data_IF_575974770157
#
_entry.id   IF_575974770157
#
_cell.length_a   1.000
_cell.length_b   1.000
_cell.length_c   1.000
_cell.angle_alpha   90.00
_cell.angle_beta   90.00
_cell.angle_gamma   90.00
#
_symmetry.space_group_name_H-M   'P 1'
#
loop_
_entity.id
_entity.type
_entity.pdbx_description
1 polymer ?
#
# COMPACT_ATOMS: atom_id res chain seq x y z
N UNK A 1 -20.22 7.38 -35.24
CA UNK A 1 -20.72 7.86 -34.82
C UNK A 1 -22.26 7.22 -34.84
N UNK A 2 -22.59 6.88 -33.62
CA UNK A 2 -23.80 6.81 -33.08
C UNK A 2 -24.76 8.02 -33.03
N UNK A 3 -25.57 7.78 -34.13
CA UNK A 3 -26.87 8.48 -34.15
C UNK A 3 -27.87 8.79 -32.41
N UNK A 4 -27.04 9.76 -31.75
CA UNK A 4 -27.79 10.17 -30.67
C UNK A 4 -29.42 11.04 -31.08
N UNK A 5 -30.15 10.57 -31.86
CA UNK A 5 -31.75 11.02 -32.15
C UNK A 5 -32.52 10.78 -31.32
N UNK A 6 -32.06 10.99 -29.90
CA UNK A 6 -33.16 10.99 -28.96
C UNK A 6 -34.22 11.68 -29.02
N UNK A 7 -35.77 11.37 -28.94
CA UNK A 7 -36.75 11.24 -29.28
C UNK A 7 -37.00 12.20 -28.26
N UNK A 8 -37.03 13.81 -28.33
CA UNK A 8 -36.64 14.78 -26.77
C UNK A 8 -38.19 15.23 -25.91
N UNK A 9 -38.79 14.41 -26.37
CA UNK A 9 -40.35 14.08 -24.82
C UNK A 9 -40.66 13.43 -24.47
N UNK A 10 -39.40 12.19 -23.84
CA UNK A 10 -40.00 11.44 -23.09
C UNK A 10 -39.05 11.76 -22.01
N UNK A 11 -39.22 11.08 -20.54
CA UNK A 11 -38.53 11.06 -19.36
C UNK A 11 -37.21 9.96 -19.48
N UNK A 12 -35.88 10.18 -19.00
CA UNK A 12 -35.07 9.10 -19.21
C UNK A 12 -35.29 9.00 -17.90
N UNK A 13 -34.80 7.25 -18.07
CA UNK A 13 -35.50 6.16 -17.24
C UNK A 13 -34.38 6.67 -15.95
N UNK A 14 -34.45 6.65 -14.31
CA UNK A 14 -33.36 6.68 -13.52
C UNK A 14 -32.95 5.25 -13.18
N UNK A 15 -31.48 4.80 -12.34
CA UNK A 15 -31.02 4.23 -12.07
C UNK A 15 -32.13 2.80 -11.39
N UNK A 16 -32.59 3.35 -10.81
CA UNK A 16 -33.50 2.50 -9.65
C UNK A 16 -34.98 2.02 -10.77
N UNK A 17 -35.09 2.16 -12.27
CA UNK A 17 -36.41 1.77 -13.11
C UNK A 17 -35.81 0.50 -14.18
N UNK A 18 -33.94 0.79 -14.03
CA UNK A 18 -33.62 0.18 -14.79
C UNK A 18 -32.83 -1.31 -14.38
N UNK A 19 -32.71 -2.44 -15.06
CA UNK A 19 -32.34 -3.01 -14.74
C UNK A 19 -31.11 -2.84 -13.82
N UNK A 20 -30.40 -3.91 -12.47
CA UNK A 20 -29.33 -3.19 -12.17
C UNK A 20 -28.49 -4.33 -11.81
N UNK A 21 -29.43 -6.15 -12.06
CA UNK A 21 -28.70 -6.89 -12.27
C UNK A 21 -29.15 -7.86 -13.30
N UNK A 22 -28.40 -8.28 -13.95
CA UNK A 22 -28.15 -9.93 -15.13
C UNK A 22 -29.23 -11.06 -15.19
N UNK A 23 -29.43 -11.30 -13.78
CA UNK A 23 -29.70 -12.42 -12.83
C UNK A 23 -28.99 -13.81 -13.61
N UNK A 24 -27.90 -13.32 -13.94
CA UNK A 24 -26.90 -14.56 -14.39
C UNK A 24 -25.82 -15.25 -13.25
N UNK A 25 -25.88 -15.98 -12.48
CA UNK A 25 -24.57 -16.42 -11.77
C UNK A 25 -23.99 -17.28 -12.38
N UNK A 26 -22.86 -16.68 -13.30
CA UNK A 26 -22.17 -17.23 -14.52
C UNK A 26 -20.33 -17.10 -13.79
N UNK A 27 -20.15 -15.65 -12.91
CA UNK A 27 -19.05 -15.00 -12.63
C UNK A 27 -18.29 -15.81 -11.99
N UNK A 28 -16.56 -16.58 -12.33
CA UNK A 28 -15.46 -17.55 -11.19
C UNK A 28 -15.37 -16.37 -10.38
N UNK A 29 -14.76 -16.89 -9.37
CA UNK A 29 -14.17 -16.34 -8.17
C UNK A 29 -12.66 -15.33 -8.84
N UNK A 30 -12.30 -15.64 -9.75
CA UNK A 30 -11.07 -14.46 -10.61
C UNK A 30 -11.85 -13.23 -11.16
N UNK A 31 -13.17 -13.28 -11.98
CA UNK A 31 -13.77 -12.27 -12.25
C UNK A 31 -13.88 -11.22 -11.31
N UNK A 32 -14.71 -11.72 -10.39
CA UNK A 32 -14.87 -11.11 -8.63
C UNK A 32 -13.56 -10.20 -7.88
N UNK A 33 -12.89 -11.40 -7.65
CA UNK A 33 -11.72 -10.94 -6.51
C UNK A 33 -10.34 -9.74 -7.25
N UNK A 34 -9.98 -10.27 -8.67
CA UNK A 34 -9.31 -9.39 -9.58
C UNK A 34 -9.61 -7.50 -9.30
N UNK A 35 -10.67 -7.62 -10.01
CA UNK A 35 -11.41 -6.21 -9.99
C UNK A 35 -11.82 -5.60 -8.61
N UNK A 36 -11.62 -6.48 -7.84
CA UNK A 36 -12.27 -5.83 -6.40
C UNK A 36 -10.92 -5.39 -6.14
N UNK A 37 -9.83 -5.97 -5.79
CA UNK A 37 -8.33 -6.20 -5.32
C UNK A 37 -7.85 -4.68 -6.09
N UNK A 38 -8.27 -4.25 -7.36
CA UNK A 38 -7.87 -3.14 -8.19
C UNK A 38 -8.84 -2.01 -7.66
N UNK A 39 -10.05 -2.07 -7.45
CA UNK A 39 -10.93 -1.01 -6.42
C UNK A 39 -10.20 -0.67 -4.81
N UNK A 40 -9.94 -1.78 -4.57
CA UNK A 40 -9.47 -1.35 -2.78
C UNK A 40 -7.68 -1.02 -3.14
N UNK A 41 -7.06 -1.06 -3.87
CA UNK A 41 -5.82 0.04 -4.46
C UNK A 41 -6.54 1.36 -4.57
N UNK A 42 -7.30 1.44 -5.23
CA UNK A 42 -7.57 2.56 -6.27
C UNK A 42 -8.08 3.56 -5.26
N UNK A 43 -8.98 2.76 -3.96
CA UNK A 43 -9.55 3.57 -3.37
C UNK A 43 -8.32 4.03 -2.02
N UNK A 44 -7.43 3.71 -1.96
CA UNK A 44 -6.23 3.90 -1.08
C UNK A 44 -5.53 4.72 -1.98
N UNK A 45 -4.79 4.90 -3.53
CA UNK A 45 -4.24 5.80 -4.00
C UNK A 45 -5.02 6.92 -4.20
N UNK A 46 -6.16 7.15 -4.30
CA UNK A 46 -6.85 8.07 -4.72
C UNK A 46 -8.03 8.52 -3.47
N UNK A 47 -7.06 8.13 -2.03
CA UNK A 47 -8.46 8.48 -0.82
C UNK A 47 -8.04 10.38 -0.72
N UNK A 48 -7.51 10.69 -1.44
CA UNK A 48 -7.75 12.36 -1.39
C UNK A 48 -8.70 12.69 -2.51
N UNK A 49 -9.65 12.10 -3.10
CA UNK A 49 -9.91 12.64 -4.60
C UNK A 49 -11.49 11.84 -4.30
N UNK A 50 -12.66 12.55 -4.86
CA UNK A 50 -13.58 12.29 -5.28
C UNK A 50 -14.27 12.21 -6.75
N UNK A 51 -13.26 12.75 -8.14
CA UNK A 51 -13.51 12.89 -9.06
C UNK A 51 -13.24 11.70 -9.76
N UNK A 52 -13.84 10.42 -9.00
CA UNK A 52 -13.40 9.30 -10.05
C UNK A 52 -14.64 7.85 -9.33
N UNK A 53 -14.93 7.42 -10.14
CA UNK A 53 -15.41 5.82 -9.29
C UNK A 53 -15.37 4.47 -9.92
N UNK A 54 -15.00 3.41 -9.21
CA UNK A 54 -14.52 1.93 -10.04
C UNK A 54 -15.86 1.00 -9.83
N UNK A 55 -16.30 0.52 -10.53
CA UNK A 55 -17.52 -0.23 -10.60
C UNK A 55 -16.93 -1.87 -10.87
N UNK A 56 -17.45 -3.35 -10.02
CA UNK A 56 -17.20 -4.19 -9.95
C UNK A 56 -18.18 -5.10 -10.66
N UNK A 57 -18.59 -6.05 -11.95
CA UNK A 57 -19.99 -6.66 -12.24
C UNK A 57 -20.99 -5.56 -11.95
N UNK A 58 -20.88 -4.16 -12.96
CA UNK A 58 -22.03 -3.03 -12.76
C UNK A 58 -22.23 -2.98 -14.10
N UNK A 59 -23.81 -3.13 -14.49
CA UNK A 59 -24.25 -2.07 -15.48
C UNK A 59 -23.71 -1.03 -16.00
N UNK A 60 -23.34 -0.87 -16.87
CA UNK A 60 -22.94 0.41 -17.82
C UNK A 60 -23.81 0.96 -18.64
N UNK A 61 -25.22 1.85 -18.55
CA UNK A 61 -26.39 2.17 -19.61
C UNK A 61 -25.58 3.50 -20.44
N UNK A 62 -25.45 3.30 -21.78
CA UNK A 62 -25.16 4.11 -22.33
C UNK A 62 -26.79 4.79 -23.47
N UNK A 63 -27.68 3.91 -23.37
CA UNK A 63 -28.55 4.24 -24.08
C UNK A 63 -30.14 3.90 -23.33
N UNK A 64 -30.73 4.29 -23.03
CA UNK A 64 -32.35 3.97 -22.33
C UNK A 64 -32.53 2.81 -22.92
N UNK A 65 -32.67 2.82 -24.45
CA UNK A 65 -33.35 1.54 -25.04
C UNK A 65 -32.50 0.44 -25.52
N UNK A 66 -31.11 0.53 -25.29
CA UNK A 66 -30.24 -0.89 -25.46
C UNK A 66 -29.75 -1.60 -24.06
N UNK A 67 -29.65 -2.50 -24.14
CA UNK A 67 -29.12 -3.15 -23.43
C UNK A 67 -27.72 -2.61 -22.61
N UNK A 68 -27.40 -2.56 -21.44
CA UNK A 68 -26.20 -2.34 -20.76
C UNK A 68 -24.88 -3.10 -20.71
N UNK A 69 -23.67 -2.70 -20.77
CA UNK A 69 -22.77 -3.55 -20.73
C UNK A 69 -22.42 -3.43 -19.64
N UNK A 70 -21.99 -4.84 -19.24
CA UNK A 70 -21.33 -5.35 -17.78
C UNK A 70 -19.88 -5.88 -17.55
N UNK A 71 -19.18 -5.13 -17.25
CA UNK A 71 -17.47 -5.34 -17.51
C UNK A 71 -17.19 -6.08 -15.92
N UNK A 72 -16.58 -7.16 -16.28
CA UNK A 72 -15.46 -7.09 -14.54
C UNK A 72 -15.79 -5.95 -13.41
N UNK A 73 -14.64 -5.22 -14.43
CA UNK A 73 -14.46 -3.93 -13.38
C UNK A 73 -14.37 -2.76 -14.54
N UNK A 74 -14.91 -1.50 -14.03
CA UNK A 74 -14.70 -0.35 -14.89
C UNK A 74 -14.07 0.62 -14.02
N UNK A 75 -13.37 1.66 -14.56
CA UNK A 75 -13.08 2.98 -14.25
C UNK A 75 -13.53 4.15 -14.58
N UNK A 76 -14.40 5.28 -14.07
CA UNK A 76 -14.68 6.53 -14.49
C UNK A 76 -13.75 7.59 -13.92
N UNK A 77 -13.64 8.70 -14.37
CA UNK A 77 -13.13 9.88 -13.99
C UNK A 77 -13.72 11.00 -14.23
N UNK A 78 -13.91 12.12 -13.24
CA UNK A 78 -14.42 13.09 -13.32
C UNK A 78 -16.42 13.27 -12.78
N UNK A 79 -16.25 11.64 -12.57
CA UNK A 79 -17.99 11.74 -11.72
C UNK A 79 -17.25 11.26 -10.30
N UNK A 80 -18.77 11.93 -9.38
CA UNK A 80 -18.58 11.67 -7.87
C UNK A 80 -18.19 10.56 -7.37
N UNK A 81 -17.23 10.24 -6.52
CA UNK A 81 -16.75 8.85 -5.96
C UNK A 81 -17.90 8.81 -5.37
N UNK A 82 -18.62 9.50 -3.88
CA UNK A 82 -19.52 9.46 -2.54
C UNK A 82 -20.68 9.74 -3.79
N UNK A 83 -21.75 9.05 -3.42
CA UNK A 83 -22.95 9.60 -4.40
C UNK A 83 -23.90 9.59 -2.82
N UNK A 84 -23.76 9.36 -1.56
CA UNK A 84 -24.29 8.81 -0.17
C UNK A 84 -25.06 7.52 -0.28
N UNK A 85 -25.59 7.47 1.08
CA UNK A 85 -26.24 6.40 1.46
C UNK A 85 -26.92 5.26 0.75
N UNK A 86 -27.10 5.40 -0.70
CA UNK A 86 -27.75 4.49 -1.27
C UNK A 86 -26.64 4.14 -2.86
N UNK A 87 -25.21 4.60 -2.81
CA UNK A 87 -24.43 4.47 -3.46
C UNK A 87 -25.25 4.81 -5.05
N UNK A 88 -24.32 4.03 -6.29
CA UNK A 88 -24.43 3.25 -7.42
C UNK A 88 -25.27 2.14 -7.94
N UNK A 89 -26.92 2.31 -8.29
CA UNK A 89 -27.46 0.70 -8.66
C UNK A 89 -26.38 0.30 -9.99
N UNK A 90 -26.34 1.15 -10.57
CA UNK A 90 -25.99 1.19 -11.98
C UNK A 90 -25.12 2.43 -12.77
N UNK A 91 -24.55 2.50 -13.68
CA UNK A 91 -23.21 3.26 -14.14
C UNK A 91 -24.56 3.82 -15.42
N UNK A 92 -25.25 4.88 -15.25
CA UNK A 92 -26.30 5.84 -16.47
C UNK A 92 -25.75 6.71 -16.86
N UNK A 93 -25.46 6.55 -17.77
CA UNK A 93 -24.29 7.91 -18.51
C UNK A 93 -25.38 9.43 -18.53
N UNK A 94 -26.85 9.45 -18.73
CA UNK A 94 -27.04 10.97 -18.74
C UNK A 94 -27.46 10.86 -17.54
N UNK A 95 -27.45 10.25 -15.99
CA UNK A 95 -27.11 10.13 -14.75
C UNK A 95 -26.02 11.08 -14.48
N UNK A 96 -24.80 10.62 -15.16
CA UNK A 96 -23.48 10.78 -15.34
C UNK A 96 -22.96 11.75 -15.44
N UNK A 97 -23.87 13.00 -16.58
CA UNK A 97 -23.04 13.68 -17.54
C UNK A 97 -22.81 13.60 -18.35
N UNK A 98 -23.00 12.26 -19.01
CA UNK A 98 -22.66 11.55 -20.26
C UNK A 98 -21.29 11.05 -20.10
N UNK A 99 -20.42 11.48 -19.09
CA UNK A 99 -18.80 11.12 -18.74
C UNK A 99 -18.48 9.38 -18.82
N UNK A 100 -18.34 8.77 -19.73
CA UNK A 100 -18.07 7.45 -20.48
C UNK A 100 -16.76 6.91 -19.40
N UNK A 101 -16.56 5.51 -18.77
CA UNK A 101 -15.62 4.95 -18.22
C UNK A 101 -14.24 5.61 -18.90
N UNK A 102 -13.26 5.52 -18.62
CA UNK A 102 -12.30 6.04 -19.62
C UNK A 102 -11.56 4.02 -19.93
N UNK A 103 -11.72 3.34 -18.59
CA UNK A 103 -11.33 1.96 -18.40
C UNK A 103 -12.35 1.21 -18.36
N UNK A 104 -12.39 -0.30 -19.19
CA UNK A 104 -12.92 -1.51 -19.04
C UNK A 104 -11.99 -2.60 -18.98
N UNK A 105 -12.36 -3.37 -17.79
CA UNK A 105 -11.98 -4.72 -17.71
C UNK A 105 -12.29 -5.79 -17.71
N UNK A 106 -11.79 -6.75 -18.44
CA UNK A 106 -12.39 -8.56 -18.43
C UNK A 106 -11.08 -9.20 -17.84
N UNK A 107 -11.89 -10.07 -17.24
CA UNK A 107 -10.80 -11.53 -16.96
C UNK A 107 -11.13 -12.65 -17.58
N UNK A 108 -10.43 -12.89 -18.53
CA UNK A 108 -11.17 -14.32 -19.28
C UNK A 108 -11.25 -15.69 -17.94
N UNK A 109 -12.40 -16.35 -18.58
CA UNK A 109 -13.54 -17.32 -17.61
C UNK A 109 -12.33 -18.56 -18.17
N UNK A 110 -12.96 -19.87 -18.08
CA UNK A 110 -12.83 -21.31 -18.68
C UNK A 110 -13.96 -21.29 -19.73
N UNK A 111 -14.91 -20.55 -19.55
CA UNK A 111 -16.34 -20.04 -20.36
C UNK A 111 -15.96 -18.89 -21.47
N UNK A 112 -14.93 -19.16 -22.11
CA UNK A 112 -14.92 -17.63 -23.06
C UNK A 112 -16.24 -16.94 -23.96
N UNK A 113 -15.96 -15.31 -23.48
CA UNK A 113 -17.41 -14.70 -23.99
C UNK A 113 -16.97 -13.79 -24.84
N UNK A 114 -16.79 -13.87 -26.04
CA UNK A 114 -16.83 -12.64 -26.72
C UNK A 114 -15.22 -11.40 -26.73
N UNK A 115 -14.69 -11.61 -25.36
CA UNK A 115 -13.54 -10.54 -25.01
C UNK A 115 -12.97 -9.62 -26.26
N UNK A 116 -12.12 -10.76 -27.00
CA UNK A 116 -11.38 -10.49 -28.18
C UNK A 116 -12.45 -10.10 -29.38
N UNK A 117 -13.62 -10.55 -29.47
CA UNK A 117 -14.43 -10.00 -30.98
C UNK A 117 -15.49 -8.91 -30.69
N UNK A 118 -16.82 -9.91 -30.17
CA UNK A 118 -17.67 -9.01 -29.95
C UNK A 118 -17.56 -7.96 -28.91
N UNK A 119 -17.41 -8.11 -28.02
CA UNK A 119 -17.11 -7.43 -26.87
C UNK A 119 -16.08 -6.22 -27.05
N UNK A 120 -15.02 -6.71 -27.84
CA UNK A 120 -14.13 -5.51 -28.26
C UNK A 120 -14.50 -4.57 -29.09
N UNK A 121 -15.35 -5.01 -30.01
CA UNK A 121 -15.63 -4.16 -31.49
C UNK A 121 -16.71 -3.21 -30.31
N UNK A 122 -17.75 -3.29 -29.68
CA UNK A 122 -18.67 -3.01 -28.89
C UNK A 122 -17.86 -1.72 -28.17
N UNK A 123 -17.70 -2.20 -27.21
CA UNK A 123 -16.61 -1.16 -26.24
C UNK A 123 -15.47 -0.43 -27.05
N UNK A 124 -15.36 -0.72 -28.75
CA UNK A 124 -14.16 0.62 -29.63
C UNK A 124 -15.18 1.52 -30.24
N UNK A 125 -16.59 0.46 -30.28
CA UNK A 125 -17.80 1.80 -31.10
C UNK A 125 -18.38 2.52 -30.02
N UNK A 126 -18.57 2.35 -28.75
CA UNK A 126 -19.16 3.15 -27.56
C UNK A 126 -17.91 4.87 -27.00
N UNK A 127 -16.68 3.68 -27.34
CA UNK A 127 -15.55 5.01 -27.62
C UNK A 127 -15.06 4.55 -26.11
N UNK A 128 -15.13 3.57 -25.65
CA UNK A 128 -14.41 3.52 -24.25
C UNK A 128 -12.43 3.74 -24.59
N UNK A 129 -11.89 4.57 -23.55
CA UNK A 129 -10.54 5.08 -23.95
C UNK A 129 -9.44 3.92 -23.80
N UNK A 130 -9.74 3.22 -22.87
CA UNK A 130 -8.92 1.78 -22.29
C UNK A 130 -9.68 0.54 -22.54
N UNK A 131 -9.53 -0.41 -23.08
CA UNK A 131 -9.84 -1.85 -22.80
C UNK A 131 -8.54 -2.79 -22.41
N UNK A 132 -8.86 -3.40 -21.13
CA UNK A 132 -7.85 -4.33 -20.53
C UNK A 132 -8.43 -5.70 -20.42
N UNK A 133 -7.63 -6.52 -21.36
CA UNK A 133 -8.16 -8.32 -20.83
C UNK A 133 -6.81 -8.68 -20.42
N UNK A 134 -7.55 -9.15 -19.07
CA UNK A 134 -6.53 -10.21 -18.57
C UNK A 134 -6.70 -11.55 -18.78
N UNK A 135 -5.95 -12.52 -19.09
CA UNK A 135 -5.77 -13.95 -19.37
C UNK A 135 -4.95 -14.81 -18.46
N UNK A 136 -5.88 -14.91 -17.57
CA UNK A 136 -4.79 -16.40 -16.70
C UNK A 136 -4.67 -17.82 -17.32
N UNK A 137 -4.98 -17.60 -19.08
CA UNK A 137 -4.88 -18.84 -19.64
C UNK A 137 -3.84 -18.29 -21.14
N UNK A 138 -3.71 -17.04 -21.11
CA UNK A 138 -2.27 -17.04 -21.86
C UNK A 138 -1.39 -17.97 -22.05
N UNK A 139 -0.52 -18.46 -23.39
CA UNK A 139 0.08 -19.32 -23.87
C UNK A 139 -0.11 -20.99 -23.97
N UNK A 140 -1.67 -21.16 -23.12
CA UNK A 140 -1.79 -22.18 -23.47
C UNK A 140 -2.28 -22.63 -25.02
N UNK A 141 -2.41 -24.13 -25.49
CA UNK A 141 -2.93 -24.59 -26.84
C UNK A 141 -4.45 -23.88 -26.73
N UNK A 142 -4.82 -23.62 -28.26
CA UNK A 142 -5.88 -23.16 -28.57
C UNK A 142 -6.14 -21.44 -28.80
N UNK A 143 -7.20 -21.17 -28.81
CA UNK A 143 -7.25 -19.87 -29.02
C UNK A 143 -6.35 -18.56 -28.32
N UNK A 144 -5.48 -19.36 -27.17
CA UNK A 144 -4.89 -18.50 -26.49
C UNK A 144 -3.17 -18.49 -26.41
N UNK A 145 -3.32 -19.57 -27.47
CA UNK A 145 -1.71 -19.57 -27.72
C UNK A 145 -0.94 -18.65 -28.02
N UNK A 146 -1.34 -17.76 -28.71
CA UNK A 146 -0.47 -16.22 -28.62
C UNK A 146 -0.74 -14.85 -28.42
N UNK A 147 -1.86 -15.09 -27.49
CA UNK A 147 -2.52 -14.21 -26.41
C UNK A 147 -1.38 -13.72 -25.25
N UNK A 148 -0.98 -12.53 -24.98
CA UNK A 148 -0.39 -12.09 -23.71
C UNK A 148 -0.63 -12.08 -22.29
N UNK A 149 -0.56 -12.08 -21.44
CA UNK A 149 -1.01 -12.19 -20.12
C UNK A 149 -2.22 -11.34 -19.44
N UNK A 150 -1.82 -9.70 -20.05
CA UNK A 150 -3.01 -8.50 -19.95
C UNK A 150 -2.59 -7.80 -21.32
N UNK A 151 -3.57 -7.99 -21.60
CA UNK A 151 -3.74 -7.08 -23.18
C UNK A 151 -4.42 -5.28 -23.01
N UNK A 152 -3.70 -4.37 -23.28
CA UNK A 152 -4.54 -3.03 -22.52
C UNK A 152 -4.67 -2.52 -24.54
N UNK A 153 -5.84 -2.05 -24.44
CA UNK A 153 -5.72 -1.62 -25.61
C UNK A 153 -6.29 -0.10 -25.63
N UNK A 154 -5.32 0.70 -26.39
CA UNK A 154 -5.88 2.26 -26.48
C UNK A 154 -6.53 2.27 -27.74
N UNK A 155 -7.69 3.36 -27.43
CA UNK A 155 -8.70 3.89 -28.62
C UNK A 155 -7.90 4.94 -29.13
N UNK A 156 -7.21 4.67 -30.33
CA UNK A 156 -6.75 5.86 -31.07
C UNK A 156 -7.35 6.04 -32.20
N UNK A 157 -7.63 6.91 -32.64
CA UNK A 157 -8.60 7.61 -33.95
C UNK A 157 -9.92 6.68 -34.28
N UNK A 158 -10.27 5.83 -33.34
CA UNK A 158 -11.66 5.53 -33.26
C UNK A 158 -11.61 3.81 -33.19
N UNK A 159 -10.27 3.92 -33.30
CA UNK A 159 -9.53 2.05 -33.49
C UNK A 159 -8.95 1.64 -32.04
N UNK A 160 -9.09 0.62 -31.94
CA UNK A 160 -8.30 -0.21 -30.40
C UNK A 160 -6.61 -0.59 -31.17
N UNK A 161 -5.46 0.30 -30.22
CA UNK A 161 -4.02 -0.37 -30.84
C UNK A 161 -3.84 -0.80 -29.58
N UNK A 162 -3.03 -1.82 -29.50
CA UNK A 162 -2.48 -2.86 -28.55
C UNK A 162 -1.41 -1.88 -27.93
N UNK A 163 -1.52 -1.51 -26.72
CA UNK A 163 -0.14 -0.39 -26.10
C UNK A 163 0.59 -1.77 -25.69
N UNK A 164 2.14 -1.31 -25.92
CA UNK A 164 2.97 -2.02 -25.06
C UNK A 164 3.24 -2.41 -23.51
N UNK A 165 3.80 -3.77 -23.38
CA UNK A 165 3.59 -4.04 -22.05
C UNK A 165 5.34 -3.87 -21.84
N UNK A 166 5.11 -3.27 -20.58
CA UNK A 166 7.36 -3.28 -20.21
C UNK A 166 7.16 -3.83 -18.95
N UNK A 167 7.82 -4.95 -18.61
CA UNK A 167 7.71 -5.98 -17.18
C UNK A 167 6.96 -6.24 -16.82
N UNK A 168 5.40 -6.86 -17.12
CA UNK A 168 4.31 -6.78 -16.87
C UNK A 168 3.46 -6.12 -17.11
N UNK A 169 2.99 -4.34 -16.99
CA UNK A 169 2.79 -3.44 -16.89
C UNK A 169 2.77 -2.34 -18.42
N UNK A 170 1.43 -1.86 -18.25
CA UNK A 170 1.00 -1.65 -18.85
C UNK A 170 0.86 0.25 -18.71
N UNK A 171 1.46 0.95 -18.86
CA UNK A 171 1.47 2.59 -18.44
C UNK A 171 0.14 3.12 -19.35
N UNK A 172 -0.67 4.04 -18.50
CA UNK A 172 -2.04 3.98 -18.88
C UNK A 172 -1.84 6.26 -18.72
N UNK A 173 -1.61 6.99 -19.70
CA UNK A 173 -1.13 8.31 -19.20
C UNK A 173 -2.11 8.93 -18.55
N UNK A 174 -3.42 9.01 -18.70
CA UNK A 174 -4.77 9.70 -18.70
C UNK A 174 -5.36 8.98 -17.13
N UNK A 175 -4.74 8.11 -17.20
CA UNK A 175 -4.99 7.61 -15.78
C UNK A 175 -4.14 8.07 -14.50
N UNK A 176 -2.71 8.14 -15.06
CA UNK A 176 -1.55 8.23 -14.28
C UNK A 176 -0.94 7.14 -13.62
N UNK A 177 -1.45 5.83 -13.88
CA UNK A 177 -1.17 4.51 -13.61
C UNK A 177 -0.92 3.89 -14.23
N UNK A 178 -0.18 2.48 -13.94
CA UNK A 178 -0.34 1.84 -15.05
C UNK A 178 -0.95 0.51 -14.59
N UNK A 179 -1.09 -0.65 -15.28
CA UNK A 179 -1.97 -1.54 -14.82
C UNK A 179 -1.28 -2.41 -15.23
N UNK A 180 -0.94 -3.40 -14.17
CA UNK A 180 -0.15 -4.87 -14.12
C UNK A 180 0.06 -5.75 -13.54
N UNK A 181 0.49 -7.11 -13.73
CA UNK A 181 0.12 -8.52 -12.92
C UNK A 181 1.64 -8.72 -12.61
N UNK A 182 1.25 -9.36 -11.15
CA UNK A 182 2.82 -9.83 -10.30
C UNK A 182 2.33 -10.91 -9.48
N UNK A 183 2.91 -11.52 -8.90
CA UNK A 183 2.78 -12.72 -7.83
C UNK A 183 2.62 -11.91 -6.49
N UNK A 184 1.47 -12.65 -5.64
CA UNK A 184 1.39 -11.67 -4.59
C UNK A 184 0.33 -13.08 -3.74
N UNK A 185 0.63 -12.16 -2.39
CA UNK A 185 -0.54 -12.95 -1.20
C UNK A 185 -1.61 -11.83 -1.54
N UNK A 186 -2.63 -12.18 -1.38
CA UNK A 186 -4.01 -11.74 -1.57
C UNK A 186 -5.20 -12.60 -0.89
N UNK A 187 -6.36 -12.42 0.01
CA UNK A 187 -7.32 -13.30 0.45
C UNK A 187 -6.73 -14.51 0.90
N UNK A 188 -5.55 -14.92 1.60
CA UNK A 188 -4.75 -15.98 1.76
C UNK A 188 -4.33 -16.75 0.90
N UNK A 189 -4.66 -15.95 -0.62
CA UNK A 189 -3.77 -16.87 -1.91
C UNK A 189 -2.98 -16.31 -2.51
N UNK A 190 -1.47 -17.03 -2.72
CA UNK A 190 -0.41 -16.45 -3.71
C UNK A 190 -0.89 -17.16 -4.94
N UNK A 191 -1.01 -16.11 -6.04
CA UNK A 191 -0.54 -15.99 -7.15
C UNK A 191 -0.62 -14.43 -7.74
N UNK A 192 -0.66 -14.82 -9.13
CA UNK A 192 -0.42 -13.57 -9.94
C UNK A 192 -2.03 -13.09 -9.87
N UNK A 193 -1.88 -11.95 -9.95
CA UNK A 193 -3.08 -10.78 -8.83
C UNK A 193 -2.30 -9.47 -10.18
N UNK A 194 -3.50 -8.49 -10.74
CA UNK A 194 -3.61 -7.40 -10.91
C UNK A 194 -3.70 -6.40 -10.26
N UNK A 195 -2.45 -5.14 -10.04
CA UNK A 195 -2.31 -4.42 -9.45
C UNK A 195 -2.10 -2.90 -10.16
N UNK A 196 -2.33 -1.84 -9.90
CA UNK A 196 -1.61 -0.77 -10.26
C UNK A 196 -0.08 -0.19 -9.48
N UNK A 197 0.55 0.62 -10.23
CA UNK A 197 1.62 1.22 -10.52
C UNK A 197 2.05 2.32 -10.52
N UNK A 198 2.75 3.02 -9.83
CA UNK A 198 3.14 4.24 -9.94
C UNK A 198 4.46 4.33 -11.43
N UNK A 199 4.33 6.15 -11.47
CA UNK A 199 5.04 5.95 -12.39
C UNK A 199 6.86 5.56 -12.90
N UNK A 200 7.27 5.23 -11.53
CA UNK A 200 8.13 4.41 -11.10
C UNK A 200 8.84 3.12 -11.62
N UNK A 201 6.62 2.83 -11.60
CA UNK A 201 7.15 1.55 -12.05
C UNK A 201 7.02 0.28 -10.93
N UNK A 202 6.67 1.00 -9.73
CA UNK A 202 6.51 0.38 -7.70
C UNK A 202 4.79 0.29 -7.99
N UNK A 203 4.66 -0.94 -7.56
CA UNK A 203 3.62 -1.34 -7.24
C UNK A 203 3.06 -1.10 -5.61
N UNK A 204 1.76 -0.73 -5.97
CA UNK A 204 1.12 -0.18 -5.04
C UNK A 204 0.34 -1.33 -3.83
N UNK A 205 0.93 -1.17 -2.80
CA UNK A 205 0.65 -2.66 -1.23
C UNK A 205 -0.56 -2.42 -1.43
N UNK A 206 -1.16 -3.50 -1.14
CA UNK A 206 -2.24 -3.88 -0.23
C UNK A 206 -2.35 -2.99 1.12
N UNK A 207 -3.82 -3.13 1.82
CA UNK A 207 -4.04 -2.42 3.04
C UNK A 207 -2.81 -3.56 4.16
N UNK A 208 -3.19 -5.11 3.69
CA UNK A 208 -2.04 -5.65 4.55
C UNK A 208 -0.68 -5.55 4.30
N UNK A 209 -0.83 -5.92 3.32
CA UNK A 209 0.94 -5.49 3.21
C UNK A 209 1.42 -4.18 3.94
N UNK A 210 0.97 -2.99 3.84
CA UNK A 210 0.77 -1.67 4.40
C UNK A 210 1.19 -2.07 5.91
N UNK A 211 0.17 -2.67 6.13
CA UNK A 211 0.01 -2.67 7.91
C UNK A 211 0.96 -3.63 8.26
N UNK A 212 1.30 -4.83 7.38
CA UNK A 212 2.80 -5.72 7.90
C UNK A 212 3.77 -4.82 7.83
N UNK A 213 4.06 -4.17 7.10
CA UNK A 213 5.64 -3.46 7.11
C UNK A 213 5.51 -2.00 8.06
N UNK A 214 4.33 -2.08 8.21
CA UNK A 214 4.31 -0.77 9.56
C UNK A 214 4.46 -1.10 11.03
N UNK A 215 3.80 -2.65 10.91
CA UNK A 215 3.93 -3.66 12.24
C UNK A 215 5.69 -3.75 12.37
N UNK A 216 5.95 -4.16 11.18
CA UNK A 216 7.49 -4.50 11.14
C UNK A 216 8.27 -3.61 11.64
N UNK A 217 8.22 -2.13 11.18
CA UNK A 217 8.60 -0.94 11.51
C UNK A 217 8.87 -1.10 12.83
N UNK A 218 7.54 -0.97 13.45
CA UNK A 218 7.16 -0.37 15.12
C UNK A 218 7.66 -1.52 15.71
N UNK A 219 7.82 -2.44 15.46
CA UNK A 219 9.03 -3.71 16.28
C UNK A 219 10.34 -3.43 16.18
N UNK A 220 10.94 -3.13 15.24
CA UNK A 220 12.01 -2.50 14.99
C UNK A 220 12.51 -1.49 15.90
N UNK A 221 11.71 -0.43 15.81
CA UNK A 221 11.84 0.64 16.56
C UNK A 221 11.95 0.47 18.15
N UNK A 222 10.85 -0.39 18.31
CA UNK A 222 10.71 -0.80 19.84
C UNK A 222 12.06 -1.67 20.75
N UNK A 223 12.35 -2.28 19.52
CA UNK A 223 13.70 -3.06 19.86
C UNK A 223 15.15 -2.23 19.77
N UNK A 224 15.20 -1.55 18.99
CA UNK A 224 16.05 -0.45 18.76
C UNK A 224 15.87 0.65 20.25
N UNK A 225 15.00 1.04 20.95
CA UNK A 225 14.77 2.00 21.89
C UNK A 225 14.96 1.17 22.85
N UNK A 226 14.53 -0.21 23.37
CA UNK A 226 14.96 -1.04 24.67
C UNK A 226 17.12 -1.42 24.36
N UNK A 227 16.91 -1.38 23.38
CA UNK A 227 18.67 -1.39 23.17
C UNK A 227 19.19 -0.37 23.83
N UNK A 228 18.39 0.67 23.46
CA UNK A 228 19.21 2.29 23.99
C UNK A 228 19.23 2.19 25.04
N UNK A 229 17.80 1.82 26.08
CA UNK A 229 17.67 2.35 27.13
C UNK A 229 18.45 1.10 27.94
N UNK A 230 18.67 -0.24 27.58
CA UNK A 230 19.35 -0.88 28.43
C UNK A 230 20.83 -0.47 28.02
N UNK A 231 21.25 0.11 27.19
CA UNK A 231 22.44 0.44 27.09
C UNK A 231 23.23 1.99 27.96
N UNK A 232 22.16 2.65 27.95
CA UNK A 232 22.45 3.86 29.02
C UNK A 232 22.01 3.27 30.25
N UNK A 233 21.18 2.38 30.82
CA UNK A 233 21.57 1.83 31.87
C UNK A 233 22.72 1.11 32.51
N UNK A 234 23.41 -0.03 31.60
CA UNK A 234 24.27 -0.31 31.94
C UNK A 234 25.50 0.87 31.95
N UNK A 235 25.51 1.81 31.01
CA UNK A 235 26.98 2.99 31.61
C UNK A 235 26.69 4.08 32.67
N UNK A 236 25.37 3.95 33.02
CA UNK A 236 24.57 4.73 34.41
C UNK A 236 25.49 4.07 35.60
N UNK A 237 25.53 2.03 35.47
CA UNK A 237 25.93 1.64 36.43
C UNK A 237 27.59 1.65 36.85
N UNK A 238 27.66 1.09 35.36
CA UNK A 238 29.17 1.78 35.42
C UNK A 238 29.61 3.19 36.28
N UNK A 239 28.94 4.12 35.74
CA UNK A 239 29.82 5.49 36.49
C UNK A 239 29.26 4.98 37.68
N UNK A 240 27.77 4.69 38.52
CA UNK A 240 28.08 4.69 39.64
C UNK A 240 29.01 3.98 40.55
N UNK A 241 29.28 2.39 40.00
CA UNK A 241 30.37 2.03 40.36
C UNK A 241 31.52 2.91 39.97
N UNK A 242 32.23 3.11 39.01
CA UNK A 242 33.43 4.29 39.47
C UNK A 242 33.29 5.20 40.43
N UNK A 243 32.41 5.43 40.39
CA UNK A 243 32.22 7.02 41.66
C UNK A 243 32.45 6.26 43.29
N UNK A 244 31.83 4.89 43.32
CA UNK A 244 31.91 4.77 44.51
C UNK A 244 33.37 4.01 44.79
N UNK A 245 34.23 3.67 43.61
CA UNK A 245 35.49 3.13 44.01
C UNK A 245 36.25 4.31 44.05
N UNK A 246 36.03 5.35 43.43
CA UNK A 246 36.92 6.55 43.71
C UNK A 246 36.75 7.23 45.50
N UNK A 247 35.46 7.19 45.60
CA UNK A 247 35.09 7.64 46.82
C UNK A 247 35.60 7.01 47.96
N UNK A 248 35.51 5.85 47.95
CA UNK A 248 36.28 4.55 48.73
C UNK A 248 38.17 4.90 48.77
N UNK A 249 38.50 4.87 47.34
CA UNK A 249 40.06 5.14 47.59
C UNK A 249 40.03 6.66 48.19
N UNK A 250 39.63 7.96 48.51
CA UNK A 250 40.11 9.23 48.81
C UNK A 250 39.18 8.83 50.05
N UNK A 251 38.92 7.63 50.67
CA UNK A 251 38.24 7.60 52.42
C UNK A 251 39.38 6.86 52.73
N UNK A 252 40.42 5.79 52.06
CA UNK A 252 41.46 5.40 52.39
C UNK A 252 43.16 6.13 52.61
N UNK A 253 42.72 7.00 51.10
CA UNK A 253 44.08 8.12 51.26
C UNK A 253 43.80 9.01 52.46
N UNK A 254 42.66 9.34 53.02
CA UNK A 254 42.18 9.93 54.26
C UNK A 254 42.46 9.75 55.67
N UNK A 255 42.05 8.51 55.45
CA UNK A 255 42.64 7.82 56.52
C UNK A 255 43.95 7.44 56.74
N UNK A 256 44.93 7.26 55.54
CA UNK A 256 46.16 6.88 55.75
C UNK A 256 47.35 8.52 56.41
N UNK A 257 46.64 9.08 55.57
CA UNK A 257 47.09 10.68 55.62
C UNK A 257 46.84 10.86 57.41
N UNK A 258 45.63 11.13 57.92
CA UNK A 258 45.01 10.80 58.90
C UNK A 258 45.80 9.96 60.13
N UNK A 259 46.34 8.88 60.10
CA UNK A 259 47.22 8.17 60.66
C UNK A 259 48.71 8.46 60.74
N UNK A 260 49.62 8.80 59.37
CA UNK A 260 50.53 9.56 59.58
C UNK A 260 50.63 10.52 60.53
N UNK A 261 50.05 11.46 60.36
CA UNK A 261 49.99 12.90 61.10
C UNK A 261 49.63 12.34 62.78
N UNK A 262 48.92 11.49 63.24
CA UNK A 262 48.94 10.90 64.06
C UNK A 262 49.97 10.41 64.69
N UNK A 263 50.59 9.86 64.13
CA UNK A 263 52.24 9.02 64.32
C UNK A 263 53.22 9.81 64.07
N UNK A 264 53.50 11.32 63.70
CA UNK A 264 54.26 12.11 63.93
C UNK A 264 54.06 13.01 65.28
N UNK A 265 52.46 13.00 65.87
CA UNK A 265 52.24 13.74 65.97
C UNK A 265 52.89 13.12 68.09
N UNK A 266 52.25 11.79 68.16
CA UNK A 266 52.93 10.79 69.19
C UNK A 266 54.49 10.80 69.06
N UNK A 267 54.88 10.36 67.48
CA UNK A 267 56.71 10.36 67.61
C UNK A 267 57.38 12.07 68.61
N UNK A 268 56.72 13.01 68.07
CA UNK A 268 57.19 14.43 68.72
C UNK A 268 56.48 13.75 70.61
N UNK A 269 55.66 14.00 70.67
CA UNK A 269 55.32 13.99 71.88
C UNK A 269 56.25 12.68 73.03
N UNK A 270 56.38 11.69 72.27
CA UNK A 270 57.74 10.77 72.73
C UNK A 270 58.89 11.55 73.17
N UNK A 271 59.49 12.13 71.73
CA UNK A 271 61.00 13.01 71.91
C UNK A 271 61.01 14.07 72.62
N UNK A 272 59.83 14.67 73.32
CA UNK A 272 59.59 15.67 74.28
C UNK A 272 59.96 14.93 75.73
N UNK A 273 59.04 14.13 75.74
CA UNK A 273 59.02 13.31 77.29
C UNK A 273 60.17 12.44 77.22
N UNK A 274 61.14 12.09 76.26
CA UNK A 274 62.44 11.59 76.96
C UNK A 274 63.56 12.68 76.58
N UNK A 275 63.48 13.88 76.31
CA UNK A 275 64.22 14.98 76.70
C UNK A 275 63.74 15.46 78.21
N UNK A 276 62.84 15.35 78.86
CA UNK A 276 62.51 15.87 79.98
C UNK A 276 62.99 14.91 80.96
N UNK A 277 63.03 13.94 80.73
CA UNK A 277 63.52 12.34 81.28
C UNK A 277 65.52 12.35 81.20
N UNK A 278 66.14 13.59 80.64
CA UNK A 278 67.18 13.43 80.59
C UNK A 278 68.32 12.69 79.25
N UNK A 279 67.40 12.11 78.91
CA UNK A 279 67.58 11.27 77.43
C UNK A 279 67.66 11.60 76.19
N UNK A 280 69.36 12.52 75.83
CA UNK A 280 69.18 12.48 74.00
C UNK A 280 67.97 11.99 72.81
N UNK A 281 67.67 12.47 72.21
CA UNK A 281 66.67 11.24 71.51
C UNK A 281 67.32 11.00 70.31
N UNK A 282 68.25 12.18 70.05
CA UNK A 282 69.32 12.30 69.02
C UNK A 282 70.63 12.03 69.02
N UNK A 283 70.90 11.29 70.01
CA UNK A 283 71.98 10.17 70.14
C UNK A 283 72.04 8.86 70.15
N UNK A 284 70.68 8.01 70.35
CA UNK A 284 70.57 7.02 69.89
C UNK A 284 70.57 6.48 68.64
#
# INVERSE_FOLDING_TARGET
MVNLTDNKNRPLPSAEELPSSDETPVDNQLQNDLPNLLLSLLASIWSGRDDWYFGVDMAVYYNPDEPAFVPDGFLAVGVNHDTGERGRLSYVLWGEKYILPILFLEVISEKYNSEYEEKFLNYQNLGIQYYAIYNPFSGRRGRFKKRQRLEVYKLISGKYELLESENNRVWLPEIGLALGYEKGEHIAWYREWLYWYDKSGNRYLTAEERANQAEAIASQERLAKQEAEAIASQERLAKQEAEAIAAQERQIANQERLAKQEAEQKSIRLAERLRALGINPDEM
#
